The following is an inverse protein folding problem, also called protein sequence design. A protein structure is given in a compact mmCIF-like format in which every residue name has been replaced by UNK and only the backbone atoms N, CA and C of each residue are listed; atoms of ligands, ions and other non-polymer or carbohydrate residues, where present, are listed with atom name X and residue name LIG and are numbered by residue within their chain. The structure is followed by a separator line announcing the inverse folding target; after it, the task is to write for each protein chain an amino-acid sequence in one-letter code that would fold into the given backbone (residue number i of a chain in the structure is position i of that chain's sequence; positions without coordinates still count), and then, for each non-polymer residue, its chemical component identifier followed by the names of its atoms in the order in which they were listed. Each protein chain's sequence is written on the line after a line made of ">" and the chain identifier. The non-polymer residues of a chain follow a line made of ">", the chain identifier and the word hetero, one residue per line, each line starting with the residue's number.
data_IF_564229169712
#
_entry.id   IF_564229169712
#
_cell.length_a   1.000
_cell.length_b   1.000
_cell.length_c   1.000
_cell.angle_alpha   90.00
_cell.angle_beta   90.00
_cell.angle_gamma   90.00
#
_symmetry.space_group_name_H-M   'P 1'
#
loop_
_entity.id
_entity.type
_entity.pdbx_description
1 polymer ?
#
# COMPACT_ATOMS: atom_id res chain seq x y z
N UNK A 1 -10.68 -6.29 -11.49
CA UNK A 1 -9.55 -5.88 -10.79
C UNK A 1 -8.91 -7.50 -10.49
N UNK A 2 -7.55 -7.58 -11.57
CA UNK A 2 -7.07 -8.54 -10.46
C UNK A 2 -5.77 -9.02 -9.77
N UNK A 3 -5.43 -9.41 -9.56
CA UNK A 3 -5.08 -9.97 -8.09
C UNK A 3 -3.48 -10.89 -8.19
N UNK A 4 -2.25 -10.72 -7.73
CA UNK A 4 -1.32 -11.17 -7.60
C UNK A 4 -1.85 -12.38 -6.58
N UNK A 5 -1.47 -13.75 -6.76
CA UNK A 5 -1.50 -14.64 -5.89
C UNK A 5 -0.24 -15.84 -6.31
N UNK A 6 0.03 -15.76 -4.83
CA UNK A 6 2.12 -16.88 -4.95
C UNK A 6 2.77 -15.76 -6.10
N UNK A 7 2.54 -14.48 -6.35
CA UNK A 7 3.80 -13.34 -7.32
C UNK A 7 3.21 -13.80 -9.04
N UNK A 8 2.17 -14.42 -9.22
CA UNK A 8 1.60 -14.60 -10.29
C UNK A 8 0.32 -13.95 -10.37
N UNK A 9 -0.02 -13.07 -11.98
CA UNK A 9 -1.30 -12.26 -12.14
C UNK A 9 -2.57 -13.46 -12.52
N UNK A 10 -3.77 -12.91 -11.93
CA UNK A 10 -4.63 -13.50 -11.51
C UNK A 10 -5.84 -12.12 -13.08
N UNK A 11 -6.90 -12.56 -13.44
CA UNK A 11 -7.68 -11.49 -13.96
C UNK A 11 -9.13 -12.03 -13.18
N UNK A 12 -9.02 -12.52 -11.96
CA UNK A 12 -10.12 -12.89 -11.46
C UNK A 12 -10.68 -11.54 -10.18
N UNK A 13 -11.74 -11.61 -10.28
CA UNK A 13 -12.62 -10.47 -9.76
C UNK A 13 -13.31 -10.76 -7.62
N UNK A 14 -13.28 -9.82 -7.35
CA UNK A 14 -13.22 -10.29 -5.92
C UNK A 14 -14.80 -11.11 -5.50
N UNK A 15 -14.77 -11.69 -4.34
CA UNK A 15 -15.27 -13.12 -3.68
C UNK A 15 -16.98 -11.88 -3.00
N UNK A 16 -17.65 -11.47 -4.11
CA UNK A 16 -19.06 -10.41 -3.62
C UNK A 16 -19.87 -11.75 -2.86
N UNK A 17 -20.02 -12.58 -3.39
CA UNK A 17 -20.92 -13.72 -3.04
C UNK A 17 -20.91 -14.05 -1.73
N UNK A 18 -19.95 -14.15 -1.08
CA UNK A 18 -19.71 -14.03 0.25
C UNK A 18 -19.98 -13.48 1.38
N UNK A 19 -19.82 -12.40 0.88
CA UNK A 19 -20.40 -10.81 1.55
C UNK A 19 -21.56 -10.20 1.51
N UNK A 20 -22.43 -10.92 0.60
CA UNK A 20 -23.72 -10.68 0.21
C UNK A 20 -23.81 -9.61 -0.20
N UNK A 21 -23.00 -9.05 -1.15
CA UNK A 21 -23.03 -8.40 -2.63
C UNK A 21 -21.94 -7.19 -1.82
N UNK A 22 -21.65 -7.60 -0.92
CA UNK A 22 -20.29 -6.37 -0.30
C UNK A 22 -19.53 -6.21 -0.66
N UNK A 23 -19.15 -5.08 -1.78
CA UNK A 23 -17.59 -4.96 -1.74
C UNK A 23 -16.83 -4.68 -0.51
N UNK A 24 -15.87 -5.26 -0.11
CA UNK A 24 -14.79 -5.40 0.64
C UNK A 24 -13.51 -5.35 0.24
N UNK A 25 -13.12 -3.86 0.86
CA UNK A 25 -11.42 -4.23 0.53
C UNK A 25 -10.28 -5.00 1.40
N UNK A 26 -9.37 -5.42 0.67
CA UNK A 26 -8.68 -5.78 1.33
C UNK A 26 -7.57 -4.41 1.68
N UNK A 27 -6.93 -4.74 3.15
CA UNK A 27 -6.40 -3.77 3.65
C UNK A 27 -4.82 -4.09 3.12
N UNK A 28 -4.40 -2.70 2.83
CA UNK A 28 -2.68 -2.52 2.13
C UNK A 28 -1.61 -4.23 3.45
N UNK A 29 -0.96 -3.86 2.62
CA UNK A 29 -0.45 -5.18 3.73
C UNK A 29 1.63 -4.71 3.78
N UNK A 30 1.57 -3.78 2.97
CA UNK A 30 2.94 -2.69 3.33
C UNK A 30 2.99 -1.92 4.36
N UNK A 31 3.03 -1.81 5.92
CA UNK A 31 2.95 -0.88 7.02
C UNK A 31 4.38 -0.34 7.72
N UNK A 32 5.34 -0.23 7.10
CA UNK A 32 6.58 -0.15 7.56
C UNK A 32 6.50 1.39 7.51
N UNK A 33 7.97 1.63 9.03
CA UNK A 33 7.58 3.60 8.66
C UNK A 33 9.03 3.59 8.11
N UNK A 34 9.18 4.98 7.68
CA UNK A 34 10.49 5.98 7.70
C UNK A 34 10.81 6.45 8.36
N UNK A 35 11.58 6.68 9.61
CA UNK A 35 11.44 7.72 10.50
C UNK A 35 13.51 8.25 10.33
N UNK A 36 13.32 9.51 11.25
CA UNK A 36 14.77 10.06 11.12
C UNK A 36 16.09 9.41 11.35
N UNK A 37 15.91 8.34 12.20
CA UNK A 37 16.64 7.96 12.64
C UNK A 37 16.83 5.97 12.57
N UNK A 38 15.63 6.03 11.73
CA UNK A 38 15.84 4.44 11.07
C UNK A 38 14.70 3.96 12.05
N UNK A 39 14.25 3.86 13.24
CA UNK A 39 13.46 3.22 14.34
C UNK A 39 12.41 2.52 13.51
N UNK A 40 12.12 1.63 13.92
CA UNK A 40 10.41 0.80 13.07
C UNK A 40 9.61 1.43 13.36
N UNK A 41 9.34 2.81 13.82
CA UNK A 41 8.32 3.34 14.15
C UNK A 41 6.89 2.87 14.83
N UNK A 42 5.66 2.97 14.92
CA UNK A 42 4.52 2.96 15.45
C UNK A 42 3.97 1.38 14.98
N UNK A 43 4.67 1.07 14.02
CA UNK A 43 4.64 -0.75 13.77
C UNK A 43 5.22 -1.59 14.41
N UNK A 44 6.83 -0.95 15.09
CA UNK A 44 7.00 -2.02 16.03
C UNK A 44 8.26 -3.39 15.29
N UNK A 45 8.40 -3.26 14.05
CA UNK A 45 8.52 -3.64 12.81
C UNK A 45 9.16 -3.21 11.68
N UNK A 46 10.06 -3.80 10.97
CA UNK A 46 10.86 -2.93 10.04
C UNK A 46 11.91 -1.37 10.66
N UNK A 47 12.13 -0.69 10.07
CA UNK A 47 12.97 0.47 10.23
C UNK A 47 13.86 0.85 8.75
N UNK A 48 13.36 2.26 8.98
CA UNK A 48 14.20 3.00 7.42
C UNK A 48 14.12 4.32 8.04
N UNK A 49 15.65 4.22 7.70
CA UNK A 49 16.08 6.05 7.76
C UNK A 49 16.40 6.83 6.65
N UNK A 50 15.48 7.88 7.04
CA UNK A 50 14.94 9.02 5.80
C UNK A 50 16.31 9.73 5.73
N UNK A 51 16.71 9.11 4.07
CA UNK A 51 17.46 9.99 3.56
C UNK A 51 17.06 10.50 2.18
N UNK A 52 18.12 11.34 1.71
CA UNK A 52 17.77 11.87 0.32
C UNK A 52 17.74 10.70 -0.60
N UNK A 53 16.75 10.74 -1.63
CA UNK A 53 17.03 10.24 -3.00
C UNK A 53 17.59 8.54 -2.81
N UNK A 54 17.26 7.92 -1.62
CA UNK A 54 16.53 6.88 -1.33
C UNK A 54 15.53 5.87 -1.77
N UNK A 55 14.10 6.64 -1.63
CA UNK A 55 12.86 6.29 -1.87
C UNK A 55 11.86 6.98 -3.04
N UNK A 56 11.32 6.19 -3.47
CA UNK A 56 10.68 6.28 -4.96
C UNK A 56 8.97 6.21 -4.28
N UNK A 57 8.26 7.15 -5.18
CA UNK A 57 7.19 7.37 -5.09
C UNK A 57 6.32 6.83 -6.26
N UNK A 58 6.03 5.91 -6.28
CA UNK A 58 4.54 5.55 -7.36
C UNK A 58 2.96 5.84 -7.36
N UNK A 59 2.31 6.46 -8.22
CA UNK A 59 1.20 7.14 -8.08
C UNK A 59 0.85 6.97 -9.54
N UNK A 60 -0.37 7.04 -9.39
CA UNK A 60 -1.87 7.40 -10.41
C UNK A 60 -2.48 8.82 -10.64
N UNK A 61 -2.62 9.31 -11.20
CA UNK A 61 -2.83 10.85 -10.87
C UNK A 61 -4.08 10.66 -10.87
N UNK A 62 -5.44 9.64 -10.85
CA UNK A 62 -6.58 9.38 -10.78
C UNK A 62 -7.20 9.00 -9.34
N UNK A 63 -5.84 8.35 -8.96
CA UNK A 63 -6.06 7.71 -7.65
C UNK A 63 -6.32 8.67 -6.24
N UNK A 64 -7.63 8.65 -5.72
CA UNK A 64 -7.64 9.63 -4.83
C UNK A 64 -6.81 9.34 -3.18
N UNK A 65 -6.35 8.11 -3.29
CA UNK A 65 -5.54 7.41 -2.07
C UNK A 65 -4.11 8.06 -2.38
N UNK A 66 -3.41 7.76 -3.87
CA UNK A 66 -1.87 8.29 -4.06
C UNK A 66 -2.34 10.16 -4.41
N UNK A 67 -3.67 10.62 -4.31
CA UNK A 67 -3.28 12.11 -4.52
C UNK A 67 -3.09 12.51 -2.86
N UNK A 68 -3.55 12.32 -1.75
CA UNK A 68 -2.99 12.40 -1.20
C UNK A 68 -1.63 12.36 -0.43
N UNK A 69 -0.36 11.49 -0.80
CA UNK A 69 0.48 11.50 -0.61
C UNK A 69 1.55 13.03 -1.90
N UNK A 70 0.76 13.14 -3.05
CA UNK A 70 1.04 14.06 -3.53
C UNK A 70 1.04 15.42 -2.96
N UNK A 71 -0.02 16.16 -2.81
CA UNK A 71 -0.45 16.98 -1.76
C UNK A 71 0.64 17.08 -0.76
N UNK A 72 1.00 16.39 -0.04
CA UNK A 72 1.94 16.71 1.48
C UNK A 72 3.27 16.45 0.34
N UNK A 73 4.29 15.97 -0.93
CA UNK A 73 5.44 15.62 -1.09
C UNK A 73 5.96 17.28 -1.15
#
# INVERSE_FOLDING_TARGET
>A
MGQLIDGVWHDTWYDTKSTGGKFQRSASAFRNWLTADGAPGPTGTGGFIAEKDRYHLYVSLACPWAHRTLIMR
#
